data_IF_735181679642
#
_entry.id   IF_735181679642
#
_cell.length_a   1.000
_cell.length_b   1.000
_cell.length_c   1.000
_cell.angle_alpha   90.00
_cell.angle_beta   90.00
_cell.angle_gamma   90.00
#
_symmetry.space_group_name_H-M   'P 1'
#
loop_
_entity.id
_entity.type
_entity.pdbx_description
1 polymer ?
#
# COMPACT_ATOMS: atom_id res chain seq x y z
N UNK A 1 -5.34 -24.87 -0.99
CA UNK A 1 -4.54 -23.41 -0.96
C UNK A 1 -5.13 -22.69 -0.41
N UNK A 2 -5.16 -21.69 0.59
CA UNK A 2 -6.13 -20.46 1.17
C UNK A 2 -5.02 -19.96 -0.08
N UNK A 3 -6.35 -18.94 -0.14
CA UNK A 3 -5.95 -17.78 -0.92
C UNK A 3 -5.68 -16.42 0.33
N UNK A 4 -4.37 -16.14 0.89
CA UNK A 4 -3.73 -15.05 1.60
C UNK A 4 -3.93 -13.71 0.47
N UNK A 5 -5.41 -13.65 0.48
CA UNK A 5 -5.84 -11.66 0.44
C UNK A 5 -6.56 -11.86 1.21
N UNK A 6 -6.72 -10.98 2.04
CA UNK A 6 -7.99 -10.31 2.96
C UNK A 6 -8.19 -9.60 2.39
N UNK A 7 -9.53 -9.43 1.53
CA UNK A 7 -10.66 -8.49 0.93
C UNK A 7 -10.56 -7.30 1.91
N UNK A 8 -10.49 -6.11 1.32
CA UNK A 8 -11.12 -4.61 2.12
C UNK A 8 -12.33 -5.13 3.34
N UNK A 9 -13.52 -6.19 1.79
CA UNK A 9 -14.16 -6.13 2.64
C UNK A 9 -14.25 -7.01 4.11
N UNK A 10 -13.23 -8.03 4.05
CA UNK A 10 -13.18 -9.17 5.21
C UNK A 10 -12.75 -8.11 5.88
N UNK A 11 -11.86 -6.87 6.31
CA UNK A 11 -10.98 -6.37 6.53
C UNK A 11 -12.23 -5.60 7.67
N UNK A 12 -12.99 -4.93 6.64
CA UNK A 12 -13.94 -4.19 7.08
C UNK A 12 -15.04 -4.76 8.40
N UNK A 13 -15.09 -6.02 7.95
CA UNK A 13 -16.45 -7.06 8.73
C UNK A 13 -15.08 -7.24 10.07
N UNK A 14 -13.83 -7.84 9.80
CA UNK A 14 -13.27 -7.93 11.52
C UNK A 14 -13.08 -6.77 12.15
N UNK A 15 -12.90 -5.51 11.50
CA UNK A 15 -13.20 -3.71 12.13
C UNK A 15 -14.01 -3.38 12.74
N UNK A 16 -15.40 -3.62 12.45
CA UNK A 16 -16.65 -3.60 12.83
C UNK A 16 -16.77 -4.39 14.28
N UNK A 17 -16.20 -5.65 14.27
CA UNK A 17 -16.14 -6.60 15.30
C UNK A 17 -15.40 -6.26 16.76
N UNK A 18 -13.92 -5.26 16.31
CA UNK A 18 -13.32 -5.13 17.15
C UNK A 18 -12.99 -4.07 17.68
N UNK A 19 -14.03 -2.81 17.03
CA UNK A 19 -14.23 -1.78 17.22
C UNK A 19 -16.09 -1.00 16.50
N UNK A 20 -16.99 -1.33 17.36
CA UNK A 20 -18.34 -1.71 16.97
C UNK A 20 -19.11 -0.18 16.83
N UNK A 21 -18.25 0.78 17.35
CA UNK A 21 -18.58 2.02 17.74
C UNK A 21 -18.07 2.83 16.20
N UNK A 22 -17.17 2.54 15.73
CA UNK A 22 -16.08 3.61 14.81
C UNK A 22 -16.85 3.25 13.61
N UNK A 23 -17.25 4.62 12.98
CA UNK A 23 -17.38 5.20 11.44
C UNK A 23 -16.49 4.90 10.34
N UNK A 24 -17.02 3.26 9.65
CA UNK A 24 -15.58 3.09 8.63
C UNK A 24 -15.87 3.57 7.43
N UNK A 25 -15.25 3.54 6.51
CA UNK A 25 -15.45 3.74 5.00
C UNK A 25 -14.38 3.20 4.48
N UNK A 26 -14.77 2.39 3.40
CA UNK A 26 -14.12 1.69 2.73
C UNK A 26 -14.03 2.19 1.05
N UNK A 27 -12.66 2.41 0.52
CA UNK A 27 -12.63 2.73 -0.62
C UNK A 27 -11.70 2.15 -0.89
N UNK A 28 -12.05 1.50 -2.19
CA UNK A 28 -11.71 0.55 -3.04
C UNK A 28 -12.25 0.65 -4.14
N UNK A 29 -11.86 -0.05 -5.39
CA UNK A 29 -12.39 0.09 -6.84
C UNK A 29 -14.05 -0.10 -6.96
N UNK A 30 -14.34 -1.27 -5.84
CA UNK A 30 -15.89 -1.70 -5.81
C UNK A 30 -17.13 -0.36 -5.23
N UNK A 31 -16.53 0.01 -4.15
CA UNK A 31 -16.97 1.67 -3.56
C UNK A 31 -16.92 2.96 -4.66
N UNK A 32 -15.64 2.92 -5.62
CA UNK A 32 -16.19 4.20 -6.44
C UNK A 32 -16.51 4.08 -7.79
N UNK A 33 -17.60 3.84 -7.57
CA UNK A 33 -18.72 4.61 -8.04
C UNK A 33 -19.20 5.69 -8.44
N UNK A 34 -18.96 6.32 -10.17
CA UNK A 34 -19.71 7.99 -10.19
C UNK A 34 -18.50 8.68 -10.13
N UNK A 35 -18.63 9.90 -11.18
CA UNK A 35 -17.68 10.38 -11.29
C UNK A 35 -17.43 11.89 -9.74
N UNK A 36 -18.19 11.96 -8.82
CA UNK A 36 -18.18 12.49 -7.86
C UNK A 36 -18.45 11.28 -6.27
N UNK A 37 -18.42 10.28 -6.39
CA UNK A 37 -17.78 9.31 -5.39
C UNK A 37 -16.23 9.70 -4.56
N UNK A 38 -15.39 9.74 -5.16
CA UNK A 38 -14.03 10.34 -4.38
C UNK A 38 -14.28 11.79 -3.78
N UNK A 39 -15.00 13.03 -4.42
CA UNK A 39 -15.28 13.78 -3.35
C UNK A 39 -16.01 13.46 -2.30
N UNK A 40 -16.74 13.43 -2.52
CA UNK A 40 -17.80 12.80 -1.51
C UNK A 40 -17.63 12.41 -0.32
N UNK A 41 -16.33 11.09 -0.51
CA UNK A 41 -15.94 10.60 0.62
C UNK A 41 -15.04 11.38 1.10
N UNK A 42 -13.89 12.37 0.54
CA UNK A 42 -12.94 13.03 0.57
C UNK A 42 -13.69 13.97 1.70
N UNK A 43 -14.82 14.46 1.22
CA UNK A 43 -15.73 15.43 1.97
C UNK A 43 -15.83 14.94 3.68
N UNK A 44 -16.55 13.87 3.65
CA UNK A 44 -16.84 12.82 4.62
C UNK A 44 -15.18 12.91 6.04
N UNK A 45 -14.43 12.58 5.22
CA UNK A 45 -13.28 12.44 6.19
C UNK A 45 -12.58 13.68 6.51
N UNK A 46 -12.39 14.91 5.89
CA UNK A 46 -12.47 16.00 6.38
C UNK A 46 -13.84 17.05 7.29
N UNK A 47 -14.78 16.17 6.95
CA UNK A 47 -16.07 16.92 8.45
C UNK A 47 -15.74 15.91 9.01
N UNK A 48 -14.54 15.06 9.71
CA UNK A 48 -14.59 14.24 10.65
C UNK A 48 -15.64 13.45 10.70
N UNK A 49 -16.61 12.49 9.89
CA UNK A 49 -17.34 11.83 9.96
C UNK A 49 -17.00 10.45 10.03
N UNK A 50 -15.93 9.90 9.42
CA UNK A 50 -14.88 9.07 9.70
C UNK A 50 -13.92 8.66 10.13
N UNK A 51 -14.02 7.25 10.93
CA UNK A 51 -12.50 7.50 12.38
C UNK A 51 -12.11 6.48 11.97
N UNK A 52 -12.56 5.57 10.69
CA UNK A 52 -11.52 4.51 10.26
C UNK A 52 -11.40 4.59 8.38
N UNK A 53 -10.38 4.73 7.94
CA UNK A 53 -10.62 4.68 6.05
C UNK A 53 -10.13 2.88 5.99
N UNK A 54 -10.95 2.36 5.44
CA UNK A 54 -10.13 1.40 4.64
C UNK A 54 -10.28 1.10 2.94
N UNK A 55 -8.90 0.45 2.53
CA UNK A 55 -8.47 0.46 0.88
C UNK A 55 -7.47 -0.15 0.47
N UNK A 56 -7.46 0.06 -1.05
CA UNK A 56 -6.21 -0.07 -1.38
C UNK A 56 -5.24 0.57 -1.42
N UNK A 57 -4.42 0.73 -2.94
CA UNK A 57 -3.33 1.91 -3.07
C UNK A 57 -3.97 3.29 -3.17
N UNK A 58 -5.37 3.34 -4.26
CA UNK A 58 -6.31 4.18 -4.14
C UNK A 58 -6.23 5.09 -3.09
N UNK A 59 -6.35 5.11 -1.98
CA UNK A 59 -5.68 5.67 -0.50
C UNK A 59 -4.61 6.65 -0.76
N UNK A 60 -3.44 6.22 -1.15
CA UNK A 60 -2.01 6.83 -0.88
C UNK A 60 -1.98 7.53 -2.10
N UNK A 61 -2.98 7.64 -3.03
CA UNK A 61 -2.10 8.62 -4.54
C UNK A 61 -2.86 9.64 -4.27
N UNK A 62 -2.82 11.08 -4.13
CA UNK A 62 -3.23 12.07 -5.06
C UNK A 62 -4.08 12.57 -3.88
N UNK A 63 -4.67 11.89 -2.49
CA UNK A 63 -5.13 12.46 -1.29
C UNK A 63 -4.47 12.97 -0.19
N UNK A 64 -5.00 14.23 0.55
CA UNK A 64 -4.48 14.77 1.88
C UNK A 64 -5.45 14.57 3.00
N UNK A 65 -5.20 13.62 3.74
CA UNK A 65 -5.73 13.32 4.87
C UNK A 65 -5.39 14.27 6.19
N UNK A 66 -5.32 15.24 6.35
CA UNK A 66 -4.48 15.88 7.46
C UNK A 66 -4.50 15.25 9.00
N UNK A 67 -5.64 14.67 9.17
CA UNK A 67 -5.55 14.52 10.55
C UNK A 67 -5.62 13.01 10.97
N UNK A 68 -5.25 12.11 10.01
CA UNK A 68 -4.34 10.90 10.45
C UNK A 68 -3.53 10.61 10.85
N UNK A 69 -3.45 10.17 12.07
CA UNK A 69 -2.71 9.66 13.23
C UNK A 69 -2.16 7.98 13.17
N UNK A 70 -2.82 7.70 12.29
CA UNK A 70 -2.41 5.97 12.21
C UNK A 70 -2.76 5.53 11.21
N UNK A 71 -0.98 4.87 10.68
CA UNK A 71 -1.73 4.29 9.21
C UNK A 71 -1.18 2.66 9.53
N UNK A 72 -2.08 1.86 9.06
CA UNK A 72 -1.99 0.72 9.21
C UNK A 72 -1.20 -0.40 7.44
N UNK A 73 -0.38 -0.66 7.30
CA UNK A 73 -0.55 -1.43 5.95
C UNK A 73 -0.66 -3.28 6.71
N UNK A 74 -1.50 -3.13 5.99
CA UNK A 74 -1.67 -4.63 6.06
C UNK A 74 -0.90 -5.90 4.86
N UNK A 75 -0.18 -6.89 5.31
CA UNK A 75 -0.32 -7.72 4.26
C UNK A 75 1.64 -7.35 2.95
N UNK A 76 2.26 -6.63 4.01
CA UNK A 76 3.16 -5.51 2.38
C UNK A 76 3.98 -6.95 1.95
N UNK A 77 4.29 -8.21 2.22
CA UNK A 77 4.74 -8.84 1.80
C UNK A 77 4.23 -9.42 0.18
N UNK A 78 2.78 -9.25 0.06
CA UNK A 78 2.02 -9.49 -1.08
C UNK A 78 2.88 -8.80 -2.04
N UNK A 79 3.00 -7.40 -2.09
CA UNK A 79 3.96 -6.25 -2.84
C UNK A 79 4.94 -7.07 -3.42
N UNK A 80 6.19 -7.84 -2.47
CA UNK A 80 7.33 -8.58 -2.74
C UNK A 80 7.60 -9.96 -3.19
N UNK A 81 6.48 -10.36 -2.61
CA UNK A 81 6.20 -11.74 -4.02
C UNK A 81 5.78 -11.49 -5.12
N UNK A 82 5.53 -10.74 -5.69
CA UNK A 82 5.20 -10.81 -7.38
C UNK A 82 5.99 -10.84 -8.04
N UNK A 83 6.11 -11.71 -9.16
CA UNK A 83 7.03 -11.92 -10.02
C UNK A 83 7.65 -11.19 -11.02
N UNK A 84 7.88 -9.69 -10.24
CA UNK A 84 7.97 -8.63 -11.18
C UNK A 84 9.29 -7.80 -10.51
N UNK A 85 10.75 -7.77 -11.24
CA UNK A 85 11.71 -7.19 -10.69
C UNK A 85 11.76 -6.05 -10.05
N UNK A 86 11.18 -5.22 -10.01
CA UNK A 86 10.20 -3.68 -9.58
C UNK A 86 9.83 -4.00 -7.87
N UNK A 87 9.31 -5.39 -7.66
CA UNK A 87 8.73 -5.82 -6.70
C UNK A 87 9.09 -4.95 -5.27
N UNK A 88 10.79 -4.99 -5.08
CA UNK A 88 11.30 -4.74 -4.12
C UNK A 88 10.89 -2.79 -3.96
N UNK A 89 11.03 -2.43 -5.25
CA UNK A 89 11.16 -0.89 -5.51
C UNK A 89 9.63 -0.18 -5.05
N UNK A 90 8.90 -1.12 -5.75
CA UNK A 90 7.58 -0.74 -5.57
C UNK A 90 7.09 -0.86 -4.01
N UNK A 91 7.17 -1.38 -3.46
CA UNK A 91 6.91 -1.79 -1.82
C UNK A 91 8.04 -0.90 -1.47
N UNK A 92 8.97 -0.39 -1.56
CA UNK A 92 9.45 0.74 -1.19
C UNK A 92 8.87 2.19 -1.17
N UNK A 93 8.26 2.24 -2.57
CA UNK A 93 7.67 3.54 -2.85
C UNK A 93 6.36 3.97 -2.54
N UNK A 94 6.00 2.59 -2.24
CA UNK A 94 4.45 2.12 -1.79
C UNK A 94 4.61 2.82 0.31
N UNK A 95 5.35 2.54 0.65
CA UNK A 95 5.81 2.63 1.97
C UNK A 95 6.28 4.21 2.71
N UNK A 96 6.94 4.54 1.76
CA UNK A 96 7.21 5.92 1.84
C UNK A 96 6.43 6.72 1.73
N UNK A 97 5.35 6.55 0.44
CA UNK A 97 4.41 7.10 0.49
C UNK A 97 2.98 7.12 1.66
N UNK A 98 3.04 5.86 2.52
CA UNK A 98 1.90 5.76 3.52
C UNK A 98 3.05 6.30 4.30
N UNK A 99 4.16 5.96 4.77
CA UNK A 99 4.62 7.05 5.93
C UNK A 99 4.80 8.39 6.08
N UNK A 100 4.77 9.36 4.57
CA UNK A 100 4.52 10.31 4.48
C UNK A 100 2.80 11.08 4.46
N UNK A 101 1.97 10.87 4.97
CA UNK A 101 0.82 10.38 5.02
C UNK A 101 0.05 10.54 6.60
N UNK A 102 1.18 9.76 7.64
CA UNK A 102 0.73 9.68 8.88
C UNK A 102 1.11 10.94 9.15
N UNK A 103 0.97 11.78 9.84
CA UNK A 103 1.22 13.31 10.81
C UNK A 103 1.35 14.50 10.15
N UNK A 104 0.72 14.33 9.36
CA UNK A 104 0.80 16.22 8.70
C UNK A 104 0.26 17.05 9.41
N UNK A 105 -0.89 16.58 10.67
CA UNK A 105 -1.56 17.68 11.35
C UNK A 105 -0.51 17.99 12.69
N UNK A 106 -1.23 18.60 13.67
CA UNK A 106 -0.71 18.82 14.35
C UNK A 106 -0.41 17.68 15.81
N UNK A 107 -0.51 16.49 15.17
CA UNK A 107 -0.39 15.12 15.80
C UNK A 107 0.31 14.41 15.42
N UNK A 108 1.87 13.68 15.82
CA UNK A 108 2.29 12.63 15.41
C UNK A 108 1.39 11.91 15.12
N UNK A 109 2.42 11.26 13.47
CA UNK A 109 1.77 10.19 13.28
C UNK A 109 2.41 9.20 13.21
N UNK A 110 1.79 7.96 13.19
CA UNK A 110 2.49 6.61 13.49
C UNK A 110 2.21 5.66 12.30
N UNK A 111 2.63 4.53 11.79
CA UNK A 111 2.88 3.79 10.69
C UNK A 111 3.36 2.77 11.30
N UNK A 112 2.54 1.62 11.32
CA UNK A 112 2.57 0.20 11.50
C UNK A 112 2.74 -0.79 10.18
N UNK A 113 3.71 -1.90 10.42
CA UNK A 113 3.60 -2.26 8.66
C UNK A 113 3.63 -3.51 9.29
N UNK A 114 2.48 -4.57 8.77
CA UNK A 114 2.13 -5.82 9.02
C UNK A 114 2.86 -6.81 7.89
N UNK A 115 4.22 -7.43 8.75
CA UNK A 115 5.16 -8.37 6.98
C UNK A 115 6.02 -9.75 8.07
N UNK A 116 5.63 -10.63 7.20
CA UNK A 116 6.61 -12.00 7.65
C UNK A 116 8.01 -11.51 7.36
N UNK A 117 8.49 -10.50 6.89
CA UNK A 117 9.72 -10.45 6.54
C UNK A 117 10.54 -8.83 6.60
N UNK A 118 10.66 -8.66 8.15
CA UNK A 118 10.81 -7.55 8.80
C UNK A 118 12.14 -6.68 8.53
N UNK A 119 13.11 -8.22 7.84
CA UNK A 119 14.55 -7.32 7.52
C UNK A 119 14.59 -7.47 6.31
N UNK A 120 13.56 -6.96 5.34
CA UNK A 120 13.96 -7.05 4.13
C UNK A 120 14.45 -5.91 3.45
N UNK A 121 15.20 -5.28 2.54
CA UNK A 121 15.57 -4.26 2.80
C UNK A 121 14.98 -2.76 2.09
N UNK A 122 13.90 -3.03 1.09
CA UNK A 122 12.87 -2.40 1.03
C UNK A 122 11.97 -1.85 2.53
N UNK A 123 11.48 -2.50 2.92
CA UNK A 123 11.01 -2.55 4.80
C UNK A 123 12.06 -1.68 5.24
N UNK A 124 13.33 -1.78 5.81
CA UNK A 124 14.20 -0.96 6.44
C UNK A 124 14.76 0.03 5.73
N UNK A 125 14.80 0.47 4.86
CA UNK A 125 14.99 1.95 4.10
C UNK A 125 13.62 2.77 3.94
N UNK A 126 12.63 2.05 3.59
CA UNK A 126 11.62 2.78 3.61
C UNK A 126 10.92 3.49 4.95
N UNK A 127 11.22 2.70 6.34
CA UNK A 127 11.07 3.12 7.56
C UNK A 127 12.13 4.16 7.58
N UNK A 128 12.84 4.17 7.72
CA UNK A 128 14.05 5.74 7.28
C UNK A 128 14.08 6.46 6.18
N UNK A 129 12.84 6.65 5.45
CA UNK A 129 12.75 7.27 4.16
C UNK A 129 13.94 7.09 3.70
N UNK A 130 15.07 6.13 3.43
CA UNK A 130 16.21 6.40 2.76
C UNK A 130 16.51 5.73 1.62
N UNK A 131 16.33 6.51 0.29
CA UNK A 131 16.14 6.12 -0.70
C UNK A 131 17.51 5.97 -1.40
N UNK A 132 18.97 6.58 -0.75
CA UNK A 132 20.02 6.05 -1.26
C UNK A 132 20.53 4.92 -0.50
N UNK A 133 20.02 4.45 0.63
CA UNK A 133 20.39 2.92 1.14
C UNK A 133 19.33 1.91 0.76
N UNK A 134 18.68 2.61 -0.04
CA UNK A 134 17.54 1.37 -0.46
C UNK A 134 18.42 1.44 -2.15
N UNK A 135 18.85 2.30 -3.08
CA UNK A 135 19.33 2.10 -4.22
C UNK A 135 20.67 1.16 -3.87
N UNK A 136 21.40 1.70 -3.31
CA UNK A 136 22.63 1.04 -3.13
C UNK A 136 22.65 -0.70 -2.87
N UNK A 137 21.56 -1.07 -2.12
CA UNK A 137 21.39 -2.62 -1.83
C UNK A 137 20.45 -3.05 -3.01
N UNK A 138 19.47 -2.26 -3.94
CA UNK A 138 18.70 -2.88 -4.75
C UNK A 138 19.53 -3.03 -6.12
N UNK A 139 20.60 -2.33 -6.58
CA UNK A 139 20.93 -2.69 -7.91
C UNK A 139 21.70 -3.85 -7.55
N UNK A 140 22.89 -3.91 -7.01
CA UNK A 140 23.54 -4.97 -7.08
C UNK A 140 23.02 -5.97 -7.24
N UNK A 141 21.81 -6.02 -6.73
CA UNK A 141 20.75 -7.38 -6.81
C UNK A 141 20.18 -7.47 -8.20
N UNK A 142 19.81 -6.36 -8.64
CA UNK A 142 19.39 -6.70 -9.98
C UNK A 142 20.58 -6.65 -10.94
N UNK A 143 21.55 -6.15 -11.04
CA UNK A 143 23.19 -6.85 -11.87
C UNK A 143 23.39 -8.18 -11.80
N UNK A 144 23.68 -8.77 -10.46
CA UNK A 144 23.29 -9.89 -10.38
C UNK A 144 22.58 -11.27 -11.56
N UNK A 145 21.37 -10.61 -11.03
CA UNK A 145 20.27 -11.07 -11.56
C UNK A 145 19.93 -11.18 -12.83
N UNK A 146 20.81 -9.89 -13.52
CA UNK A 146 20.88 -9.49 -15.00
C UNK A 146 19.64 -8.91 -15.34
N UNK A 147 18.80 -8.20 -14.45
CA UNK A 147 17.42 -7.29 -14.32
C UNK A 147 17.86 -5.78 -15.07
N UNK A 148 16.73 -5.33 -15.70
CA UNK A 148 17.04 -3.86 -15.94
C UNK A 148 17.54 -2.68 -14.48
N UNK A 149 18.15 -1.80 -14.74
CA UNK A 149 18.90 -1.22 -15.68
C UNK A 149 20.09 -1.97 -16.96
N UNK A 150 20.27 -2.96 -16.21
CA UNK A 150 21.82 -3.64 -16.67
C UNK A 150 21.53 -4.48 -17.33
N UNK A 151 20.15 -4.99 -18.24
CA UNK A 151 19.77 -5.90 -19.06
C UNK A 151 18.24 -4.96 -19.93
N UNK A 152 17.93 -5.03 -20.90
CA UNK A 152 16.54 -5.35 -21.31
C UNK A 152 15.33 -6.94 -21.48
N UNK A 153 14.78 -6.50 -20.44
CA UNK A 153 13.93 -7.33 -20.78
C UNK A 153 12.52 -7.35 -21.54
N UNK A 154 11.93 -8.09 -22.19
CA UNK A 154 11.34 -8.15 -23.07
C UNK A 154 10.29 -9.42 -22.73
N UNK A 155 8.98 -9.24 -22.48
CA UNK A 155 7.99 -9.89 -22.30
C UNK A 155 6.58 -10.12 -23.27
N UNK A 156 6.31 -11.48 -23.18
CA UNK A 156 5.40 -11.65 -24.25
C UNK A 156 4.08 -13.03 -24.02
N UNK A 157 3.16 -12.07 -23.86
CA UNK A 157 2.18 -12.86 -23.19
C UNK A 157 1.15 -13.76 -24.37
N UNK A 158 1.23 -14.75 -24.52
CA UNK A 158 -0.05 -15.22 -25.10
C UNK A 158 -0.94 -15.93 -24.67
N UNK A 159 -2.13 -15.65 -25.06
CA UNK A 159 -3.74 -15.59 -24.54
C UNK A 159 -4.10 -16.66 -25.69
N UNK A 160 -4.45 -17.81 -25.73
CA UNK A 160 -5.68 -18.85 -26.49
C UNK A 160 -6.92 -18.71 -25.69
N UNK A 161 -8.30 -19.03 -26.74
CA UNK A 161 -9.22 -19.48 -25.90
C UNK A 161 -9.92 -20.87 -25.89
N UNK A 162 -8.69 -21.50 -27.08
CA UNK A 162 -8.82 -23.09 -27.06
C UNK A 162 -7.93 -23.57 -26.30
N UNK A 163 -8.14 -24.43 -25.51
CA UNK A 163 -7.87 -25.64 -24.86
C UNK A 163 -7.30 -26.32 -26.24
#
# INVERSE_FOLDING_TARGET
MRLVGTGTEQIEQDLRVVFPDARLLRMDRDTLHGKHALSEMQQKIQSHEVDIVIGTQLITKGHDFPNVTLVGVLLADLGLNLPDFRSAERTFQLLTQVAGRAGRGEKPGRVLIQTNNPHHHSLLTAQLQDYASFVNQELPLRERFRQPPFMSLASVLCISRDE
#
